data_IF_983986964084
#
_entry.id   IF_983986964084
#
_cell.length_a   1.000
_cell.length_b   1.000
_cell.length_c   1.000
_cell.angle_alpha   90.00
_cell.angle_beta   90.00
_cell.angle_gamma   90.00
#
_symmetry.space_group_name_H-M   'P 1'
#
loop_
_entity.id
_entity.type
_entity.pdbx_description
1 polymer ?
#
# COMPACT_ATOMS: atom_id res chain seq x y z
N UNK A 1 12.66 13.63 -32.64
CA UNK A 1 11.46 12.80 -32.46
C UNK A 1 10.76 12.60 -30.89
N UNK A 2 10.03 13.02 -31.35
CA UNK A 2 8.98 13.24 -30.00
C UNK A 2 9.09 11.84 -29.08
N UNK A 3 8.70 11.99 -27.94
CA UNK A 3 8.55 10.83 -27.21
C UNK A 3 7.58 9.76 -26.99
N UNK A 4 6.54 10.05 -28.17
CA UNK A 4 5.52 8.91 -28.27
C UNK A 4 5.80 8.39 -29.82
N UNK A 5 6.74 8.48 -30.38
CA UNK A 5 7.28 7.85 -31.81
C UNK A 5 8.29 6.82 -31.31
N UNK A 6 8.75 6.41 -30.68
CA UNK A 6 9.74 6.06 -29.52
C UNK A 6 9.37 4.61 -29.07
N UNK A 7 9.33 3.44 -29.09
CA UNK A 7 8.79 2.48 -27.99
C UNK A 7 9.35 2.49 -26.23
N UNK A 8 10.28 2.72 -26.15
CA UNK A 8 10.73 3.61 -24.97
C UNK A 8 9.98 4.77 -24.38
N UNK A 9 9.90 5.57 -25.06
CA UNK A 9 9.68 7.26 -24.84
C UNK A 9 8.18 6.79 -24.29
N UNK A 10 7.34 5.88 -25.10
CA UNK A 10 5.97 5.21 -24.23
C UNK A 10 5.93 4.66 -23.15
N UNK A 11 6.90 4.13 -22.80
CA UNK A 11 7.05 3.44 -21.45
C UNK A 11 6.87 4.44 -20.33
N UNK A 12 8.03 5.05 -20.35
CA UNK A 12 8.07 6.80 -19.72
C UNK A 12 7.07 6.70 -19.50
N UNK A 13 6.33 7.14 -20.33
CA UNK A 13 5.15 8.33 -20.15
C UNK A 13 4.25 7.14 -19.74
N UNK A 14 3.87 6.31 -19.80
CA UNK A 14 2.88 5.21 -18.85
C UNK A 14 3.07 4.83 -18.03
N UNK A 15 4.49 4.96 -17.49
CA UNK A 15 4.87 4.98 -15.98
C UNK A 15 5.25 6.27 -15.32
N UNK A 16 4.90 7.20 -15.53
CA UNK A 16 5.30 8.74 -15.18
C UNK A 16 3.63 8.86 -15.44
N UNK A 17 2.57 8.58 -15.70
CA UNK A 17 1.34 8.83 -16.11
C UNK A 17 0.56 7.89 -14.85
N UNK A 18 1.19 6.51 -14.38
CA UNK A 18 0.64 5.82 -13.44
C UNK A 18 1.15 6.39 -11.97
N UNK A 19 2.13 6.87 -11.79
CA UNK A 19 2.87 7.30 -10.69
C UNK A 19 1.94 8.72 -9.98
N UNK A 20 1.51 9.83 -11.27
CA UNK A 20 0.57 10.86 -10.70
C UNK A 20 -0.53 10.62 -10.79
N UNK A 21 -1.09 9.21 -11.30
CA UNK A 21 -2.42 8.87 -11.28
C UNK A 21 -2.40 8.19 -9.40
N UNK A 22 -1.60 7.44 -9.27
CA UNK A 22 -1.13 6.67 -7.71
C UNK A 22 -1.46 7.95 -6.81
N UNK A 23 -0.37 9.00 -7.25
CA UNK A 23 -0.08 10.19 -6.64
C UNK A 23 -1.46 10.82 -6.09
N UNK A 24 -2.11 10.85 -7.14
CA UNK A 24 -3.90 11.55 -6.75
C UNK A 24 -4.92 11.01 -6.33
N UNK A 25 -4.62 10.03 -6.39
CA UNK A 25 -5.70 8.54 -5.90
C UNK A 25 -5.00 8.56 -4.23
N UNK A 26 -3.97 8.30 -3.98
CA UNK A 26 -3.26 8.13 -2.42
C UNK A 26 -3.82 9.58 -1.60
N UNK A 27 -3.19 10.48 -2.52
CA UNK A 27 -3.68 12.34 -1.65
C UNK A 27 -5.44 12.17 -1.48
N UNK A 28 -5.99 11.77 -2.54
CA UNK A 28 -7.78 12.11 -2.29
C UNK A 28 -7.84 10.74 -0.98
N UNK A 29 -7.45 9.81 -1.27
CA UNK A 29 -7.48 8.62 0.47
C UNK A 29 -7.45 9.06 1.42
N UNK A 30 -5.92 9.95 1.74
CA UNK A 30 -5.57 10.24 2.66
C UNK A 30 -7.04 11.17 2.95
N UNK A 31 -7.26 12.48 2.24
CA UNK A 31 -7.78 13.40 2.42
C UNK A 31 -9.38 13.10 2.86
N UNK A 32 -9.37 12.20 2.49
CA UNK A 32 -11.31 12.00 2.94
C UNK A 32 -11.20 11.01 3.97
N UNK A 33 -10.25 10.18 4.25
CA UNK A 33 -10.32 9.11 4.95
C UNK A 33 -10.15 10.28 6.40
N UNK A 34 -9.25 11.52 6.33
CA UNK A 34 -8.87 12.82 7.82
C UNK A 34 -10.72 13.07 7.92
N UNK A 35 -11.09 13.21 6.59
CA UNK A 35 -12.53 14.10 6.75
C UNK A 35 -13.37 12.90 7.44
N UNK A 36 -13.44 11.90 7.16
CA UNK A 36 -14.29 10.83 7.91
C UNK A 36 -13.78 10.70 9.15
N UNK A 37 -12.60 10.42 9.25
CA UNK A 37 -11.94 10.31 10.96
C UNK A 37 -12.43 11.68 11.99
N UNK A 38 -12.48 12.82 11.49
CA UNK A 38 -12.78 13.89 12.71
C UNK A 38 -14.17 13.99 12.85
N UNK A 39 -15.31 12.86 11.60
CA UNK A 39 -16.85 13.08 11.82
C UNK A 39 -17.25 12.43 12.83
N UNK A 40 -16.52 11.13 13.60
CA UNK A 40 -16.70 10.72 14.65
C UNK A 40 -18.45 9.82 15.10
N UNK A 41 -18.43 8.81 14.35
CA UNK A 41 -19.38 7.90 14.94
C UNK A 41 -18.24 6.04 15.75
N UNK A 42 -17.24 6.19 15.34
CA UNK A 42 -16.27 4.73 15.52
C UNK A 42 -15.49 5.65 15.71
N UNK A 43 -14.79 5.17 17.05
CA UNK A 43 -13.55 5.80 17.55
C UNK A 43 -12.69 4.71 16.75
N UNK A 44 -11.60 4.70 15.73
CA UNK A 44 -10.99 4.01 15.19
C UNK A 44 -9.68 3.92 15.24
N UNK A 45 -8.69 3.02 14.83
CA UNK A 45 -7.57 3.10 15.29
C UNK A 45 -7.15 3.14 13.57
N UNK A 46 -8.23 1.89 13.08
CA UNK A 46 -8.09 1.82 11.76
C UNK A 46 -7.73 2.80 11.00
N UNK A 47 -8.17 4.37 10.95
CA UNK A 47 -8.40 5.23 10.50
C UNK A 47 -6.87 5.99 10.56
N UNK A 48 -5.81 6.11 11.54
CA UNK A 48 -5.02 6.23 11.66
C UNK A 48 -4.08 5.20 10.53
N UNK A 49 -3.64 4.13 10.31
CA UNK A 49 -3.67 3.10 9.38
C UNK A 49 -3.85 3.69 8.20
N UNK A 50 -5.00 3.79 7.75
CA UNK A 50 -5.11 4.21 6.07
C UNK A 50 -4.18 5.07 5.92
N UNK A 51 -4.97 6.86 6.85
CA UNK A 51 -3.69 7.88 6.66
C UNK A 51 -2.31 7.16 6.11
N UNK A 52 -2.15 6.91 6.99
CA UNK A 52 -0.45 6.69 7.11
C UNK A 52 -0.49 5.55 5.96
N UNK A 53 -1.40 4.78 5.54
CA UNK A 53 -0.89 4.11 4.07
C UNK A 53 -1.05 5.10 2.61
N UNK A 54 -2.47 6.25 2.60
CA UNK A 54 -2.23 7.14 1.82
C UNK A 54 -1.06 7.83 1.79
N UNK A 55 -0.52 8.27 2.67
CA UNK A 55 0.70 9.23 2.98
C UNK A 55 1.86 8.15 2.51
N UNK A 56 2.07 6.84 2.63
CA UNK A 56 3.23 5.88 1.94
C UNK A 56 3.00 5.62 0.72
N UNK A 57 1.24 5.90 0.50
CA UNK A 57 1.24 5.69 -1.25
C UNK A 57 1.23 7.17 -2.21
N UNK A 58 1.57 8.60 -1.38
CA UNK A 58 1.81 9.09 -1.98
C UNK A 58 3.41 9.69 -1.77
N UNK A 59 4.16 8.65 -0.72
CA UNK A 59 5.21 8.95 -1.10
C UNK A 59 6.38 8.01 -1.97
N UNK A 60 5.66 6.80 -2.22
CA UNK A 60 5.55 5.77 -3.21
C UNK A 60 5.72 6.54 -4.56
N UNK A 61 4.33 7.08 -5.30
CA UNK A 61 3.97 7.77 -6.23
C UNK A 61 4.86 8.67 -6.79
N UNK A 62 5.38 9.87 -5.67
CA UNK A 62 6.63 10.79 -5.75
C UNK A 62 7.88 9.97 -6.01
N UNK A 63 8.03 9.08 -5.36
CA UNK A 63 9.67 8.11 -5.42
C UNK A 63 9.78 7.61 -6.96
N UNK A 64 8.61 6.84 -7.06
CA UNK A 64 8.74 6.23 -8.41
C UNK A 64 9.05 7.10 -9.53
N UNK A 65 8.17 8.59 -9.65
CA UNK A 65 8.32 9.96 -10.60
C UNK A 65 9.52 10.07 -10.35
N UNK A 66 10.09 10.06 -9.21
CA UNK A 66 11.61 10.61 -9.33
C UNK A 66 12.42 9.54 -10.25
N UNK A 67 11.91 8.38 -9.73
CA UNK A 67 12.93 7.22 -10.11
C UNK A 67 12.95 7.59 -12.09
N UNK A 68 11.61 7.92 -12.15
CA UNK A 68 11.67 7.89 -13.99
C UNK A 68 12.34 9.14 -14.43
N UNK A 69 12.56 10.23 -13.47
CA UNK A 69 12.69 11.30 -14.07
C UNK A 69 14.37 10.97 -14.02
N UNK A 70 14.59 10.32 -12.87
CA UNK A 70 16.53 10.17 -13.05
C UNK A 70 16.94 9.22 -13.96
N UNK A 71 16.12 8.13 -14.69
CA UNK A 71 16.61 7.40 -15.12
C UNK A 71 16.16 7.87 -16.98
N UNK A 72 15.45 9.01 -17.39
CA UNK A 72 15.38 10.08 -18.32
C UNK A 72 16.86 11.00 -18.83
N UNK A 73 17.78 10.75 -17.40
CA UNK A 73 18.49 11.34 -17.41
C UNK A 73 18.74 12.64 -17.25
N UNK A 74 17.30 13.38 -16.45
CA UNK A 74 17.00 14.69 -16.73
C UNK A 74 17.80 15.30 -15.32
N UNK A 75 18.02 14.04 -14.24
CA UNK A 75 18.67 14.33 -13.01
C UNK A 75 19.86 13.28 -12.63
N UNK A 76 20.95 13.95 -12.47
CA UNK A 76 22.31 13.14 -11.95
C UNK A 76 21.73 12.90 -10.28
N UNK A 77 21.04 11.48 -10.75
CA UNK A 77 20.58 10.94 -9.24
C UNK A 77 20.66 9.28 -9.50
N UNK A 78 21.56 8.92 -8.34
CA UNK A 78 21.83 7.47 -8.23
C UNK A 78 20.36 6.54 -8.41
N UNK A 79 19.91 6.17 -9.79
CA UNK A 79 18.85 5.61 -9.94
C UNK A 79 18.74 3.93 -9.13
N UNK A 80 19.57 3.79 -8.32
CA UNK A 80 19.47 2.65 -7.85
C UNK A 80 19.22 2.81 -5.99
N UNK A 81 19.23 4.11 -5.90
CA UNK A 81 19.55 4.73 -5.18
C UNK A 81 17.80 5.60 -4.60
N UNK A 82 17.39 5.87 -5.86
CA UNK A 82 15.98 6.15 -5.52
C UNK A 82 14.62 5.38 -5.75
N UNK A 83 15.63 4.30 -6.64
CA UNK A 83 14.44 3.09 -7.04
C UNK A 83 14.57 1.88 -5.63
N UNK A 84 15.69 2.00 -4.44
CA UNK A 84 15.09 1.38 -3.15
C UNK A 84 14.63 2.25 -2.22
N UNK A 85 14.51 3.82 -2.33
CA UNK A 85 13.84 4.22 -1.80
C UNK A 85 11.96 4.00 -2.19
N UNK A 86 12.12 4.10 -3.44
CA UNK A 86 10.70 3.68 -4.23
C UNK A 86 9.72 2.23 -3.32
N UNK A 87 10.99 1.43 -3.68
CA UNK A 87 10.42 -0.16 -3.07
C UNK A 87 10.18 -0.15 -0.98
N UNK A 88 10.37 0.85 -0.77
CA UNK A 88 10.77 1.22 0.45
C UNK A 88 9.12 1.75 1.06
N UNK A 89 8.82 2.59 0.26
CA UNK A 89 7.86 3.23 -0.01
C UNK A 89 6.51 2.46 -0.49
N UNK A 90 6.24 1.40 -1.03
CA UNK A 90 5.57 0.52 -1.71
C UNK A 90 4.83 -0.62 -0.31
N UNK A 91 6.62 -0.71 -0.05
CA UNK A 91 6.24 -1.94 1.06
C UNK A 91 5.40 -0.99 2.40
N UNK A 92 5.93 -0.25 2.88
CA UNK A 92 5.40 0.65 4.23
C UNK A 92 3.82 1.09 3.25
N UNK A 93 3.32 1.25 2.47
CA UNK A 93 1.67 1.51 1.86
C UNK A 93 1.15 0.24 1.85
N UNK A 94 1.79 -1.22 1.73
CA UNK A 94 1.37 -2.43 1.78
C UNK A 94 1.06 -2.60 3.18
N UNK A 95 1.82 -2.63 4.34
CA UNK A 95 2.07 -2.56 5.89
C UNK A 95 0.88 -2.00 6.37
N UNK A 96 1.01 -0.93 6.03
CA UNK A 96 0.02 0.09 6.66
C UNK A 96 -1.47 -0.35 6.01
N UNK A 97 -1.86 -0.53 5.23
CA UNK A 97 -2.72 -1.34 4.35
C UNK A 97 -3.36 -2.36 5.34
N UNK A 98 -2.34 -3.90 5.48
CA UNK A 98 -2.63 -4.64 5.90
C UNK A 98 -2.59 -5.15 7.46
N UNK A 99 -2.13 -3.50 8.12
CA UNK A 99 -2.84 -3.10 9.86
C UNK A 99 -3.72 -2.66 9.60
N UNK A 100 -4.27 -1.98 9.08
CA UNK A 100 -5.71 -1.12 9.31
C UNK A 100 -6.92 -2.51 8.84
N UNK A 101 -6.50 -3.36 8.30
CA UNK A 101 -7.68 -4.52 8.13
C UNK A 101 -7.53 -5.14 9.72
N UNK A 102 -6.73 -5.55 10.01
CA UNK A 102 -5.83 -6.03 11.70
C UNK A 102 -6.46 -5.22 12.31
N UNK A 103 -6.47 -3.83 12.51
CA UNK A 103 -7.55 -3.29 13.33
C UNK A 103 -8.88 -3.28 13.31
N UNK A 104 -9.45 -3.35 12.19
CA UNK A 104 -10.86 -3.22 11.92
C UNK A 104 -11.19 -4.78 11.94
N UNK A 105 -10.70 -5.75 12.18
CA UNK A 105 -11.25 -7.18 12.59
C UNK A 105 -11.26 -6.91 14.19
N UNK A 106 -10.40 -6.51 14.48
CA UNK A 106 -10.75 -6.41 16.15
C UNK A 106 -11.30 -5.41 16.79
N UNK A 107 -12.12 -4.59 16.24
CA UNK A 107 -12.80 -3.36 16.43
C UNK A 107 -14.39 -4.44 16.07
N UNK A 108 -14.28 -5.34 14.91
CA UNK A 108 -15.34 -5.70 14.39
C UNK A 108 -16.27 -6.73 15.98
N UNK A 109 -17.16 -6.76 16.17
CA UNK A 109 -17.81 -8.03 17.52
C UNK A 109 -17.37 -8.85 17.78
N UNK A 110 -16.80 -9.98 16.47
CA UNK A 110 -16.23 -11.09 16.43
C UNK A 110 -14.50 -11.17 16.83
N UNK A 111 -13.77 -9.45 16.84
CA UNK A 111 -12.64 -9.92 17.53
C UNK A 111 -12.27 -9.18 19.00
N UNK A 112 -13.81 -8.89 19.31
CA UNK A 112 -13.86 -8.70 20.66
C UNK A 112 -14.13 -9.72 21.50
N UNK A 113 -14.96 -10.73 20.99
CA UNK A 113 -14.59 -11.78 21.25
C UNK A 113 -13.05 -12.85 21.55
N UNK A 114 -12.56 -12.77 20.79
CA UNK A 114 -10.83 -13.32 20.57
C UNK A 114 -10.43 -12.43 21.56
N UNK A 115 -10.25 -11.11 21.05
CA UNK A 115 -9.44 -10.24 22.23
C UNK A 115 -9.84 -10.63 23.54
N UNK A 116 -11.11 -10.82 23.82
CA UNK A 116 -11.43 -10.76 25.14
C UNK A 116 -11.45 -12.05 26.36
N UNK A 117 -10.65 -12.92 25.45
CA UNK A 117 -10.61 -14.44 26.54
C UNK A 117 -9.39 -14.39 27.05
N UNK A 118 -8.19 -13.85 26.19
CA UNK A 118 -7.07 -14.52 27.35
C UNK A 118 -5.84 -13.71 26.83
N UNK A 119 -5.78 -12.42 26.25
CA UNK A 119 -4.67 -11.67 26.59
C UNK A 119 -4.05 -11.16 28.03
N UNK A 120 -2.73 -11.27 28.47
CA UNK A 120 -2.45 -10.50 29.32
C UNK A 120 -1.52 -8.84 29.39
N UNK A 121 -1.58 -9.25 27.93
CA UNK A 121 -0.74 -7.41 27.77
C UNK A 121 -1.59 -6.10 27.08
N UNK A 122 -1.38 -5.44 27.79
CA UNK A 122 -2.13 -4.16 27.85
C UNK A 122 -1.79 -3.63 25.89
N UNK A 123 -3.42 -2.75 25.88
CA UNK A 123 -3.60 -2.25 24.58
C UNK A 123 -2.34 -1.28 24.05
N UNK A 124 -1.78 -0.30 25.13
CA UNK A 124 -0.94 0.29 24.89
C UNK A 124 0.64 -0.32 24.70
N UNK A 125 0.87 -1.27 25.28
CA UNK A 125 2.01 -2.33 25.10
C UNK A 125 2.36 -3.19 23.53
N UNK A 126 1.02 -3.45 23.22
CA UNK A 126 0.84 -4.36 21.75
C UNK A 126 1.29 -2.97 20.79
N UNK A 127 0.68 -1.89 21.10
CA UNK A 127 0.77 -0.32 20.24
C UNK A 127 2.92 -0.41 20.45
N UNK A 128 3.27 -0.10 21.33
CA UNK A 128 4.85 0.20 21.46
C UNK A 128 5.72 -1.04 20.65
N UNK A 129 4.91 -2.64 20.84
CA UNK A 129 6.05 -3.40 20.17
C UNK A 129 5.79 -2.86 18.71
N UNK A 130 4.40 -3.00 18.51
CA UNK A 130 3.99 -2.52 16.31
C UNK A 130 4.94 -1.59 15.98
N UNK A 131 4.84 -0.49 16.82
CA UNK A 131 5.75 0.98 16.50
C UNK A 131 7.40 0.16 16.21
N UNK A 132 7.83 -0.07 17.64
CA UNK A 132 9.18 -0.78 17.73
C UNK A 132 9.60 -1.94 16.15
N UNK A 133 8.46 -2.74 16.08
CA UNK A 133 8.88 -3.51 14.76
C UNK A 133 8.99 -2.71 13.66
N UNK A 134 8.13 -2.04 13.13
CA UNK A 134 8.05 -0.90 11.80
C UNK A 134 9.35 0.05 12.23
N UNK A 135 9.60 0.23 13.62
CA UNK A 135 10.78 1.15 13.00
C UNK A 135 12.07 0.07 13.07
N UNK A 136 12.57 -1.23 13.73
CA UNK A 136 13.09 -1.66 13.11
C UNK A 136 13.61 -2.86 12.14
N UNK A 137 12.21 -2.37 11.01
CA UNK A 137 12.10 -2.66 9.69
C UNK A 137 12.12 -1.66 9.00
N UNK A 138 12.05 -0.62 9.16
CA UNK A 138 12.54 0.66 8.71
C UNK A 138 14.14 0.94 8.55
N UNK A 139 14.37 0.92 10.14
CA UNK A 139 15.81 0.93 10.28
C UNK A 139 17.02 -0.06 9.55
N UNK A 140 16.47 -1.08 9.35
CA UNK A 140 16.88 -2.28 8.74
C UNK A 140 17.08 -1.91 7.58
N UNK A 141 15.63 -2.00 6.83
CA UNK A 141 15.81 -1.50 5.26
C UNK A 141 16.51 -0.18 4.81
N UNK A 142 16.85 0.54 5.69
CA UNK A 142 17.55 1.81 5.26
C UNK A 142 19.05 1.11 5.35
N UNK A 143 19.28 0.74 6.19
CA UNK A 143 20.93 0.07 6.44
C UNK A 143 21.17 -0.86 5.05
N UNK A 144 20.03 -1.25 4.45
CA UNK A 144 20.38 -2.39 3.36
C UNK A 144 20.42 -1.60 2.09
N UNK A 145 19.73 -0.20 1.79
CA UNK A 145 20.02 0.85 1.10
C UNK A 145 21.03 1.52 1.00
N UNK A 146 21.47 1.57 2.24
CA UNK A 146 23.14 2.59 2.83
C UNK A 146 23.84 2.15 2.26
N UNK A 147 23.71 0.10 2.24
CA UNK A 147 24.78 -0.38 1.95
C UNK A 147 25.14 -0.77 0.72
N UNK A 148 23.83 -0.35 -0.28
CA UNK A 148 23.86 -0.62 -1.38
C UNK A 148 24.10 -1.79 -2.34
N UNK A 149 23.27 -2.55 -1.28
CA UNK A 149 22.65 -4.47 -1.26
C UNK A 149 21.38 -4.28 -2.28
N UNK A 150 21.43 -4.16 -3.07
CA UNK A 150 20.06 -3.53 -4.45
C UNK A 150 19.71 -5.09 -4.45
N UNK A 151 20.23 -6.34 -4.73
CA UNK A 151 19.37 -7.66 -4.79
C UNK A 151 19.11 -8.22 -3.36
N UNK A 152 19.47 -7.60 -2.43
CA UNK A 152 19.30 -7.98 -0.86
C UNK A 152 18.11 -6.91 -0.43
N UNK A 153 17.74 -6.36 -1.21
CA UNK A 153 16.54 -4.99 -1.34
C UNK A 153 15.11 -6.21 -1.92
N UNK A 154 15.40 -6.55 -2.70
CA UNK A 154 14.44 -6.91 -4.14
C UNK A 154 14.00 -8.28 -3.24
N UNK A 155 15.11 -9.22 -2.62
CA UNK A 155 14.55 -10.07 -1.58
C UNK A 155 14.13 -10.37 -0.12
N UNK A 156 14.18 -9.28 -0.04
CA UNK A 156 13.65 -8.74 1.15
C UNK A 156 12.33 -8.10 0.97
N UNK A 157 12.09 -7.05 0.03
CA UNK A 157 10.70 -6.73 -0.17
C UNK A 157 9.80 -7.58 -0.35
N UNK A 158 10.49 -8.42 -1.44
CA UNK A 158 9.78 -10.05 -1.64
C UNK A 158 8.84 -10.59 -0.73
N UNK A 159 9.58 -11.10 0.17
CA UNK A 159 9.39 -11.96 1.40
C UNK A 159 8.29 -10.90 2.45
N UNK A 160 8.66 -9.73 2.72
CA UNK A 160 8.33 -8.94 3.37
C UNK A 160 6.53 -8.64 2.35
N UNK A 161 6.84 -8.18 1.34
CA UNK A 161 5.19 -7.76 0.39
C UNK A 161 4.02 -9.02 0.62
N UNK A 162 4.58 -10.31 0.25
CA UNK A 162 4.10 -11.75 0.32
C UNK A 162 3.31 -11.82 1.94
N UNK A 163 4.48 -11.41 2.91
CA UNK A 163 3.90 -12.01 3.90
C UNK A 163 2.91 -10.90 4.49
N UNK A 164 3.26 -9.38 4.27
CA UNK A 164 2.25 -8.57 4.94
C UNK A 164 0.32 -8.69 3.59
N UNK A 165 0.94 -9.01 2.67
CA UNK A 165 -0.89 -8.38 1.48
C UNK A 165 -1.35 -9.96 2.05
N UNK A 166 -0.59 -11.01 2.53
CA UNK A 166 -1.55 -12.12 2.71
C UNK A 166 -1.72 -12.19 4.21
N UNK A 167 -1.05 -11.30 5.16
CA UNK A 167 -1.71 -10.92 6.35
C UNK A 167 -2.55 -10.28 6.24
N UNK A 168 -2.79 -8.94 5.88
CA UNK A 168 -3.90 -8.28 5.40
C UNK A 168 -4.93 -8.85 4.79
N UNK A 169 -4.60 -10.11 3.95
CA UNK A 169 -5.66 -10.22 2.97
C UNK A 169 -6.46 -11.41 3.92
N UNK A 170 -5.80 -12.14 4.88
CA UNK A 170 -6.48 -13.33 6.00
C UNK A 170 -7.05 -12.44 7.61
N UNK A 171 -6.83 -11.48 7.52
CA UNK A 171 -7.77 -10.25 8.36
C UNK A 171 -8.76 -10.01 7.65
N UNK A 172 -8.78 -9.73 6.49
CA UNK A 172 -10.07 -9.09 5.57
C UNK A 172 -10.71 -10.24 5.33
N UNK A 173 -10.56 -11.23 4.88
CA UNK A 173 -11.31 -12.58 4.28
C UNK A 173 -12.23 -13.13 5.87
N UNK A 174 -11.94 -13.08 7.11
CA UNK A 174 -12.13 -13.41 8.39
C UNK A 174 -13.19 -12.67 8.71
N UNK A 175 -13.31 -10.78 8.27
CA UNK A 175 -14.18 -10.04 8.57
C UNK A 175 -15.35 -10.31 7.49
N UNK A 176 -15.15 -10.21 6.19
CA UNK A 176 -16.19 -10.95 5.41
C UNK A 176 -16.80 -12.26 5.38
N UNK A 177 -16.14 -13.34 5.92
CA UNK A 177 -16.89 -14.42 6.47
C UNK A 177 -17.78 -14.30 7.42
N UNK A 178 -17.33 -13.50 8.54
CA UNK A 178 -17.89 -12.72 9.60
C UNK A 178 -19.54 -12.01 9.23
N UNK A 179 -19.78 -11.17 8.60
CA UNK A 179 -20.21 -10.28 7.99
C UNK A 179 -21.21 -10.56 6.86
N UNK A 180 -21.41 -12.02 6.32
CA UNK A 180 -22.42 -12.15 5.58
C UNK A 180 -23.77 -12.47 6.01
N UNK A 181 -24.04 -12.32 7.59
CA UNK A 181 -25.20 -11.94 7.59
C UNK A 181 -26.18 -10.39 7.24
N UNK A 182 -24.85 -9.86 7.32
CA UNK A 182 -25.39 -8.01 6.85
C UNK A 182 -24.63 -7.43 5.45
N UNK A 183 -25.43 -7.64 4.92
CA UNK A 183 -24.95 -6.81 3.47
C UNK A 183 -24.40 -5.43 3.77
N UNK A 184 -23.68 -5.28 4.29
CA UNK A 184 -23.51 -3.05 4.79
C UNK A 184 -22.45 -3.09 3.77
N UNK A 185 -21.64 -1.37 3.31
CA UNK A 185 -21.18 -0.67 2.96
C UNK A 185 -19.68 -1.64 3.39
N UNK A 186 -19.26 -2.05 4.60
CA UNK A 186 -18.20 -2.60 4.94
C UNK A 186 -17.96 -3.70 4.10
N UNK A 187 -18.44 -4.57 3.64
CA UNK A 187 -18.30 -5.83 2.51
C UNK A 187 -17.86 -5.32 1.33
N UNK A 188 -18.35 -4.36 0.72
CA UNK A 188 -17.75 -3.52 -0.32
C UNK A 188 -16.47 -2.93 -0.09
N UNK A 189 -15.65 -2.42 1.06
CA UNK A 189 -14.68 -1.38 0.93
C UNK A 189 -13.96 -2.85 1.09
N UNK A 190 -13.99 -3.50 2.00
CA UNK A 190 -13.13 -4.61 2.07
C UNK A 190 -13.00 -5.34 1.19
N UNK A 191 -13.56 -6.01 0.57
CA UNK A 191 -12.82 -5.97 -0.95
C UNK A 191 -12.26 -5.40 -1.62
N UNK A 192 -12.57 -3.86 -1.82
CA UNK A 192 -11.66 -3.34 -3.09
C UNK A 192 -10.24 -3.13 -2.19
N UNK A 193 -10.08 -3.09 -0.31
CA UNK A 193 -9.30 -3.16 0.03
C UNK A 193 -8.13 -4.39 -0.07
N UNK A 194 -8.63 -5.92 -0.44
CA UNK A 194 -8.59 -6.90 0.02
C UNK A 194 -7.66 -6.71 -1.86
N UNK A 195 -8.08 -6.58 -2.87
CA UNK A 195 -7.81 -6.12 -4.20
C UNK A 195 -6.65 -4.95 -4.25
N UNK A 196 -6.41 -4.42 -3.62
CA UNK A 196 -5.17 -3.39 -3.65
C UNK A 196 -4.48 -3.88 -3.18
N UNK A 197 -4.38 -4.58 -1.51
CA UNK A 197 -3.25 -5.45 -0.81
C UNK A 197 -2.56 -6.87 -1.75
N UNK A 198 -3.63 -7.14 -2.53
CA UNK A 198 -3.20 -8.44 -3.71
C UNK A 198 -2.34 -7.20 -5.12
N UNK A 199 -2.89 -6.04 -6.03
CA UNK A 199 -2.40 -6.23 -6.83
C UNK A 199 -1.02 -5.46 -6.42
N UNK A 200 -0.88 -4.43 -5.14
CA UNK A 200 0.24 -3.70 -4.59
C UNK A 200 1.29 -4.85 -4.48
N UNK A 201 1.03 -5.62 -3.61
CA UNK A 201 1.69 -7.13 -3.18
C UNK A 201 2.23 -7.61 -4.36
N UNK A 202 1.30 -7.92 -5.17
CA UNK A 202 1.94 -8.49 -6.93
C UNK A 202 3.03 -8.06 -7.58
N UNK A 203 2.29 -6.24 -7.54
CA UNK A 203 3.38 -5.37 -8.23
C UNK A 203 4.92 -5.99 -7.55
N UNK A 204 5.11 -5.95 -6.30
CA UNK A 204 6.40 -5.95 -5.39
C UNK A 204 6.81 -7.40 -5.99
N UNK A 205 5.96 -8.28 -5.87
CA UNK A 205 6.44 -9.88 -6.21
C UNK A 205 7.39 -9.88 -7.67
N UNK A 206 6.78 -9.22 -8.54
CA UNK A 206 6.56 -9.71 -9.72
C UNK A 206 8.17 -8.55 -10.11
N UNK A 207 8.91 -7.74 -9.54
CA UNK A 207 9.90 -6.65 -9.55
C UNK A 207 11.55 -7.86 -9.30
N UNK A 208 10.94 -8.88 -8.35
CA UNK A 208 12.08 -9.67 -8.48
C UNK A 208 12.72 -10.69 -9.27
N UNK A 209 11.17 -10.98 -10.64
CA UNK A 209 11.50 -11.54 -11.75
C UNK A 209 12.58 -11.32 -12.42
N UNK A 210 13.56 -10.15 -12.15
CA UNK A 210 14.59 -9.50 -13.19
C UNK A 210 15.64 -10.58 -12.58
N UNK A 211 16.04 -10.91 -10.89
CA UNK A 211 17.41 -11.81 -10.61
C UNK A 211 16.64 -13.01 -11.00
N UNK A 212 15.86 -13.26 -11.59
CA UNK A 212 15.03 -15.05 -12.17
C UNK A 212 15.82 -14.73 -13.71
N UNK A 213 16.20 -14.13 -14.38
CA UNK A 213 16.69 -13.76 -15.62
C UNK A 213 15.15 -13.44 -16.29
N UNK A 214 14.41 -13.30 -16.32
CA UNK A 214 13.15 -12.76 -16.82
C UNK A 214 13.12 -11.44 -17.49
N UNK A 215 12.86 -11.50 -18.70
CA UNK A 215 12.47 -9.76 -19.50
C UNK A 215 12.34 -9.13 -18.60
N UNK A 216 13.24 -7.75 -18.62
CA UNK A 216 12.87 -6.68 -17.97
C UNK A 216 11.67 -5.99 -18.21
N UNK A 217 11.43 -5.77 -20.25
CA UNK A 217 10.02 -5.22 -20.26
C UNK A 217 9.09 -6.15 -20.14
N UNK A 218 9.16 -7.35 -19.62
CA UNK A 218 7.99 -8.01 -19.12
C UNK A 218 7.35 -7.67 -17.59
N UNK A 219 8.54 -7.53 -17.05
CA UNK A 219 8.33 -7.71 -15.48
C UNK A 219 7.97 -6.27 -15.40
N UNK A 220 8.32 -5.12 -16.14
CA UNK A 220 7.96 -3.68 -15.86
C UNK A 220 6.33 -3.49 -16.28
N UNK A 221 6.13 -4.08 -17.56
CA UNK A 221 5.01 -4.45 -18.09
C UNK A 221 3.59 -5.04 -16.88
N UNK A 222 3.85 -6.01 -16.13
CA UNK A 222 3.05 -6.48 -15.32
C UNK A 222 3.40 -5.64 -14.35
N UNK A 223 4.14 -5.30 -13.84
CA UNK A 223 4.32 -4.15 -12.53
C UNK A 223 3.33 -2.70 -12.82
N UNK A 224 3.13 -2.46 -13.67
CA UNK A 224 2.58 -1.26 -14.34
C UNK A 224 0.77 -1.74 -14.34
N UNK A 225 0.79 -2.91 -15.10
CA UNK A 225 -0.35 -2.99 -14.92
C UNK A 225 -1.14 -3.20 -13.64
N UNK A 226 -0.36 -4.07 -12.70
CA UNK A 226 -1.02 -4.43 -11.16
C UNK A 226 -0.98 -2.82 -10.42
N UNK A 227 0.02 -2.03 -10.64
CA UNK A 227 -0.07 -0.35 -9.90
C UNK A 227 -1.09 -0.12 -10.43
N UNK A 228 -1.31 0.10 -12.08
CA UNK A 228 -2.97 0.74 -12.26
C UNK A 228 -4.14 -0.05 -11.48
N UNK A 229 -4.33 -1.64 -11.82
CA UNK A 229 -5.14 -1.83 -10.83
C UNK A 229 -5.25 -1.39 -9.37
N UNK A 230 -4.16 -1.40 -9.01
CA UNK A 230 -4.15 -0.80 -7.26
C UNK A 230 -4.82 0.60 -7.28
N UNK A 231 -4.52 1.14 -8.44
CA UNK A 231 -4.61 3.01 -8.36
C UNK A 231 -6.44 3.00 -8.60
N UNK A 232 -7.40 2.10 -9.34
CA UNK A 232 -8.72 1.74 -9.72
C UNK A 232 -9.10 1.75 -8.68
N UNK A 233 -8.57 0.35 -8.15
CA UNK A 233 -9.39 0.30 -6.91
C UNK A 233 -8.98 1.00 -5.60
N UNK A 234 -8.26 2.02 -5.52
CA UNK A 234 -8.04 3.02 -4.45
C UNK A 234 -9.54 4.33 -4.65
N UNK A 235 -9.39 4.72 -6.29
CA UNK A 235 -10.12 5.80 -6.82
C UNK A 235 -11.90 5.42 -6.10
N UNK A 236 -11.71 4.03 -6.40
CA UNK A 236 -13.63 3.18 -6.21
C UNK A 236 -13.63 3.38 -4.60
N UNK A 237 -12.87 2.78 -3.90
CA UNK A 237 -12.56 2.76 -2.58
C UNK A 237 -12.62 4.24 -1.82
N UNK A 238 -12.29 5.41 -2.44
CA UNK A 238 -12.12 6.63 -1.83
C UNK A 238 -13.81 7.28 -2.10
N UNK A 239 -14.21 6.94 -3.66
CA UNK A 239 -15.23 7.67 -4.30
C UNK A 239 -16.54 7.16 -3.12
N UNK A 240 -16.07 5.64 -2.30
CA UNK A 240 -16.87 5.53 -1.47
C UNK A 240 -16.99 6.07 -0.30
N UNK A 241 -15.43 6.35 0.62
CA UNK A 241 -15.66 7.15 1.68
C UNK A 241 -16.10 8.63 1.64
N UNK A 242 -16.38 9.16 0.00
CA UNK A 242 -16.89 10.32 -0.13
C UNK A 242 -18.22 10.48 0.41
N UNK A 243 -19.32 9.09 -0.64
CA UNK A 243 -20.18 9.18 -0.41
C UNK A 243 -20.78 8.97 0.96
N UNK A 244 -20.53 8.26 1.61
CA UNK A 244 -20.22 7.95 3.26
C UNK A 244 -20.32 9.46 4.00
N UNK A 245 -19.15 10.29 3.71
CA UNK A 245 -19.39 11.51 4.16
C UNK A 245 -20.54 12.39 4.13
N UNK A 246 -20.64 12.01 3.18
CA UNK A 246 -22.13 13.18 2.03
C UNK A 246 -23.15 12.63 2.78
N UNK A 247 -23.72 11.22 2.88
CA UNK A 247 -24.81 10.76 3.36
C UNK A 247 -24.91 11.18 5.03
N UNK A 248 -23.85 11.38 5.78
CA UNK A 248 -23.60 11.95 7.02
C UNK A 248 -24.23 13.51 7.04
N UNK A 249 -23.24 13.88 6.23
CA UNK A 249 -24.16 15.74 6.35
C UNK A 249 -25.72 15.71 5.87
N UNK A 250 -26.22 15.05 6.07
CA UNK A 250 -27.93 15.13 5.72
C UNK A 250 -28.68 14.59 7.09
#
# INVERSE_FOLDING_TARGET
MTLLEDPAGTVVVTRLTAYLLLFVASMSLTYYTMQNSRRRTIRSEMWGYVILAGIAGTLYALTGTAEVIAAAEVLDADIGFVGSIRRLCQLFFIIFLALSMRELYFESPQGTGDRGADLPISIESIRWIEAGFLCIAFLQFMAIILLDLINVTLIVQLAASIGFTLYGVSFATRIKGAAMSSRTVLDTMLTYIIAILLSAGGASAVEVGVLADIQPALVESISIVLTIMSITFLLVLTTRLKQNVADVSV
#
